data_IF_057078971547
#
_entry.id   IF_057078971547
#
_cell.length_a   1.000
_cell.length_b   1.000
_cell.length_c   1.000
_cell.angle_alpha   90.00
_cell.angle_beta   90.00
_cell.angle_gamma   90.00
#
_symmetry.space_group_name_H-M   'P 1'
#
loop_
_entity.id
_entity.type
_entity.pdbx_description
1 polymer ?
#
# COMPACT_ATOMS: atom_id res chain seq x y z
N UNK A 1 2.72 4.11 9.20
CA UNK A 1 3.87 2.74 10.16
C UNK A 1 3.12 1.60 10.47
N UNK A 2 1.91 1.78 10.36
CA UNK A 2 1.83 0.13 10.99
C UNK A 2 1.62 -1.19 9.99
N UNK A 3 1.88 -0.94 8.77
CA UNK A 3 1.89 -1.52 7.95
C UNK A 3 3.27 -2.61 7.74
N UNK A 4 3.41 -3.51 8.04
CA UNK A 4 4.26 -4.59 8.32
C UNK A 4 4.94 -5.41 7.13
N UNK A 5 6.19 -6.42 7.21
CA UNK A 5 6.55 -7.26 6.26
C UNK A 5 5.35 -8.12 6.06
N UNK A 6 4.39 -8.99 6.46
CA UNK A 6 3.63 -9.80 6.51
C UNK A 6 2.49 -8.87 4.95
N UNK A 7 1.92 -7.97 5.75
CA UNK A 7 1.50 -7.30 4.76
C UNK A 7 1.71 -6.96 2.83
N UNK A 8 3.14 -6.27 3.29
CA UNK A 8 4.33 -6.50 1.69
C UNK A 8 3.94 -7.54 1.34
N UNK A 9 4.63 -8.70 2.18
CA UNK A 9 4.64 -9.80 1.12
C UNK A 9 3.60 -10.31 0.62
N UNK A 10 2.11 -10.17 1.20
CA UNK A 10 1.31 -10.93 1.02
C UNK A 10 0.68 -10.25 -0.25
N UNK A 11 0.78 -9.14 -0.58
CA UNK A 11 0.55 -8.16 -1.91
C UNK A 11 1.20 -9.08 -3.03
N UNK A 12 2.67 -9.17 -2.99
CA UNK A 12 3.22 -9.94 -3.56
C UNK A 12 3.76 -9.17 -5.14
N UNK A 13 3.65 -8.00 -4.37
CA UNK A 13 4.38 -6.79 -5.82
C UNK A 13 5.84 -6.69 -5.35
N UNK A 14 6.32 -6.36 -6.86
CA UNK A 14 8.13 -6.31 -6.60
C UNK A 14 8.69 -7.21 -6.42
N UNK A 15 9.61 -7.23 -5.08
CA UNK A 15 10.49 -8.08 -4.18
C UNK A 15 10.17 -8.60 -2.82
N UNK A 16 8.75 -7.93 -3.09
CA UNK A 16 8.11 -8.61 -1.99
C UNK A 16 8.39 -7.71 -0.16
N UNK A 17 9.47 -6.54 -0.31
CA UNK A 17 10.08 -6.03 0.97
C UNK A 17 9.21 -5.18 0.88
N UNK A 18 9.01 -5.13 2.89
CA UNK A 18 8.31 -3.28 3.10
C UNK A 18 8.77 -2.38 2.69
N UNK A 19 10.36 -1.94 2.21
CA UNK A 19 10.84 -1.28 1.86
C UNK A 19 10.38 -0.77 0.31
N UNK A 20 10.33 -1.79 -0.70
CA UNK A 20 9.53 -1.60 -1.94
C UNK A 20 8.14 -1.09 -2.09
N UNK A 21 7.73 -1.92 -1.18
CA UNK A 21 5.80 -1.82 -1.04
C UNK A 21 5.46 -0.15 -0.65
N UNK A 22 6.49 0.51 0.58
CA UNK A 22 6.79 1.86 1.14
C UNK A 22 6.63 3.04 -0.04
N UNK A 23 7.80 2.54 -1.38
CA UNK A 23 8.02 3.54 -2.21
C UNK A 23 6.85 3.86 -2.76
N UNK A 24 6.58 2.20 -3.54
CA UNK A 24 5.56 2.45 -4.47
C UNK A 24 4.21 2.91 -4.18
N UNK A 25 3.70 2.81 -2.88
CA UNK A 25 2.34 3.02 -2.13
C UNK A 25 2.43 4.42 -1.98
N UNK A 26 3.58 4.84 -1.30
CA UNK A 26 4.15 6.31 -1.17
C UNK A 26 3.61 7.12 -2.51
N UNK A 27 4.29 6.69 -3.51
CA UNK A 27 3.85 7.14 -5.00
C UNK A 27 2.25 7.52 -5.33
N UNK A 28 2.05 6.21 -5.32
CA UNK A 28 0.30 5.87 -5.65
C UNK A 28 -0.09 6.95 -4.66
N UNK A 29 -0.41 6.60 -3.53
CA UNK A 29 -1.36 7.22 -2.66
C UNK A 29 -0.56 9.41 -2.64
N UNK A 30 -0.04 9.56 -2.91
CA UNK A 30 0.76 10.79 -2.91
C UNK A 30 0.06 11.64 -4.33
N UNK A 31 -0.46 10.89 -5.66
CA UNK A 31 -1.02 11.31 -6.90
C UNK A 31 -2.89 11.24 -6.34
N UNK A 32 -2.78 10.15 -5.54
CA UNK A 32 -4.61 10.14 -5.44
C UNK A 32 -4.80 11.32 -4.50
N UNK A 33 -4.02 11.23 -3.49
CA UNK A 33 -4.42 12.53 -2.54
C UNK A 33 -4.55 13.88 -3.18
N UNK A 34 -3.56 14.35 -4.26
CA UNK A 34 -3.47 15.60 -5.13
C UNK A 34 -4.70 15.38 -5.82
N UNK A 35 -5.38 14.38 -6.40
CA UNK A 35 -6.58 14.35 -7.22
C UNK A 35 -8.01 14.62 -6.72
N UNK A 36 -7.63 14.48 -5.15
CA UNK A 36 -8.58 14.43 -4.30
C UNK A 36 -8.91 15.78 -3.03
N UNK A 37 -7.88 16.74 -3.39
CA UNK A 37 -7.54 17.89 -2.67
C UNK A 37 -6.93 17.78 -1.10
N UNK A 38 -6.07 16.52 -1.35
CA UNK A 38 -5.63 16.44 -0.31
C UNK A 38 -3.88 16.58 0.18
N UNK A 39 -2.87 16.96 0.60
CA UNK A 39 -1.82 15.63 0.84
C UNK A 39 -1.76 14.64 1.33
N UNK A 40 -1.29 13.92 0.74
CA UNK A 40 -0.49 12.65 1.85
C UNK A 40 0.11 12.72 2.93
N UNK A 41 0.17 11.92 3.90
CA UNK A 41 0.75 11.86 5.47
C UNK A 41 0.97 10.27 5.57
N UNK A 42 2.23 10.06 6.28
CA UNK A 42 2.70 8.93 6.90
C UNK A 42 1.75 7.90 8.03
N UNK A 43 0.80 8.88 8.72
CA UNK A 43 -0.13 9.02 9.21
C UNK A 43 -1.39 8.72 8.69
N UNK A 44 -1.62 8.74 7.64
CA UNK A 44 -2.90 8.71 6.83
C UNK A 44 -3.41 7.02 7.05
N UNK A 45 -4.52 6.91 7.25
CA UNK A 45 -4.89 5.21 7.81
C UNK A 45 -4.54 4.39 5.83
N UNK A 46 -4.59 3.46 6.43
CA UNK A 46 -4.22 2.70 5.00
C UNK A 46 -4.97 1.00 5.60
N UNK A 47 -6.45 1.02 4.38
CA UNK A 47 -7.48 -0.02 4.46
C UNK A 47 -6.36 -1.67 4.08
N UNK A 48 -5.91 -1.86 4.85
CA UNK A 48 -5.15 -3.46 4.28
C UNK A 48 -6.36 -4.53 4.33
N UNK A 49 -6.38 -4.73 3.19
CA UNK A 49 -7.53 -5.99 2.74
C UNK A 49 -6.92 -7.62 2.62
N UNK A 50 -7.17 -8.49 3.25
CA UNK A 50 -6.70 -10.05 2.94
C UNK A 50 -8.09 -10.78 1.96
N UNK A 51 -7.67 -11.38 0.51
CA UNK A 51 -8.80 -12.00 -0.38
C UNK A 51 -7.88 -13.19 -0.70
N UNK A 52 -9.25 -13.85 -1.29
CA UNK A 52 -8.62 -15.32 -1.73
C UNK A 52 -9.26 -15.60 -3.45
N UNK A 53 -9.18 -16.05 -4.18
CA UNK A 53 -9.44 -15.98 -5.45
C UNK A 53 -10.59 -17.46 -5.54
N UNK A 54 -11.92 -17.41 -5.65
CA UNK A 54 -12.67 -18.56 -5.33
C UNK A 54 -12.91 -18.94 -6.70
N UNK A 55 -13.17 -18.50 -7.93
CA UNK A 55 -13.54 -18.83 -9.18
C UNK A 55 -12.25 -18.32 -10.27
N UNK A 56 -10.97 -19.04 -10.76
CA UNK A 56 -10.41 -18.59 -11.93
C UNK A 56 -10.49 -18.31 -13.01
#
# INVERSE_FOLDING_TARGET
DEVDEEQAYLEGEGDRSLAYWRDVHWNFFSRECAQIGREPSEHMPVLCERFKLVFP
#
